data_IF_075819673543
#
_entry.id   IF_075819673543
#
_cell.length_a   1.000
_cell.length_b   1.000
_cell.length_c   1.000
_cell.angle_alpha   90.00
_cell.angle_beta   90.00
_cell.angle_gamma   90.00
#
_symmetry.space_group_name_H-M   'P 1'
#
loop_
_entity.id
_entity.type
_entity.pdbx_description
1 polymer ?
#
# COMPACT_ATOMS: atom_id res chain seq x y z
N UNK A 1 25.72 11.54 -0.18
CA UNK A 1 24.16 11.44 -0.78
C UNK A 1 22.92 11.22 -0.14
N UNK A 2 22.15 12.47 -0.17
CA UNK A 2 20.98 12.45 0.43
C UNK A 2 19.80 11.27 -0.29
N UNK A 3 19.97 10.31 0.69
CA UNK A 3 18.86 9.19 -0.20
C UNK A 3 17.48 10.02 0.24
N UNK A 4 16.29 9.69 -0.56
CA UNK A 4 15.04 10.28 -0.42
C UNK A 4 14.11 9.07 -0.59
N UNK A 5 13.17 8.80 0.41
CA UNK A 5 12.25 7.92 0.28
C UNK A 5 10.57 8.46 0.51
N UNK A 6 10.00 8.64 -0.83
CA UNK A 6 8.82 8.98 -0.73
C UNK A 6 7.24 7.95 -0.81
N UNK A 7 6.61 8.06 0.53
CA UNK A 7 5.92 7.29 0.87
C UNK A 7 4.52 7.84 0.53
N UNK A 8 4.00 7.52 -0.72
CA UNK A 8 2.24 7.82 -0.60
C UNK A 8 0.86 6.91 -0.21
N UNK A 9 0.10 7.28 0.03
CA UNK A 9 -0.76 6.45 0.56
C UNK A 9 -2.64 6.78 0.10
N UNK A 10 -3.19 6.38 -0.29
CA UNK A 10 -4.55 6.35 -0.62
C UNK A 10 -5.63 5.28 0.40
N UNK A 11 -6.48 6.41 0.78
CA UNK A 11 -7.68 5.93 1.61
C UNK A 11 -8.95 6.16 1.30
N UNK A 12 -9.66 5.10 1.94
CA UNK A 12 -11.43 5.11 0.57
C UNK A 12 -11.83 6.22 2.09
N UNK A 13 -11.64 5.90 3.46
CA UNK A 13 -12.60 6.24 4.78
C UNK A 13 -11.57 6.69 5.93
N UNK A 14 -12.33 7.01 6.61
CA UNK A 14 -11.93 7.83 8.31
C UNK A 14 -11.14 6.65 8.86
N UNK A 15 -11.67 5.65 9.15
CA UNK A 15 -10.54 4.48 9.77
C UNK A 15 -9.96 4.05 8.94
N UNK A 16 -9.85 4.16 7.83
CA UNK A 16 -8.34 3.85 6.78
C UNK A 16 -7.32 4.92 6.41
N UNK A 17 -7.59 5.94 7.16
CA UNK A 17 -7.30 7.23 6.61
C UNK A 17 -6.09 6.96 8.16
N UNK A 18 -6.77 7.04 9.70
CA UNK A 18 -5.74 6.74 10.79
C UNK A 18 -4.75 5.65 10.42
N UNK A 19 -5.44 4.37 9.88
CA UNK A 19 -4.39 3.18 9.68
C UNK A 19 -3.51 3.69 8.91
N UNK A 20 -3.53 4.48 7.84
CA UNK A 20 -2.74 4.83 6.39
C UNK A 20 -1.53 5.03 7.15
N UNK A 21 -2.36 6.64 8.26
CA UNK A 21 -1.32 7.55 8.96
C UNK A 21 -0.08 7.03 9.58
N UNK A 22 -1.12 6.39 10.59
CA UNK A 22 -0.21 5.14 11.49
C UNK A 22 1.04 4.66 10.98
N UNK A 23 0.48 3.94 9.73
CA UNK A 23 1.82 3.42 9.10
C UNK A 23 2.60 3.71 8.59
N UNK A 24 2.19 4.94 7.41
CA UNK A 24 3.36 6.33 7.49
C UNK A 24 4.36 6.48 8.62
N UNK A 25 3.70 7.04 9.57
CA UNK A 25 4.50 7.36 11.01
C UNK A 25 5.62 6.31 11.02
N UNK A 26 5.10 4.91 11.16
CA UNK A 26 6.10 3.92 11.63
C UNK A 26 7.39 3.41 10.32
N UNK A 27 6.62 3.53 9.10
CA UNK A 27 7.96 3.66 8.06
C UNK A 27 9.09 4.88 8.68
N UNK A 28 8.36 5.69 8.86
CA UNK A 28 9.24 6.51 8.72
C UNK A 28 10.28 7.18 9.94
N UNK A 29 9.53 6.76 10.98
CA UNK A 29 10.18 6.25 12.53
C UNK A 29 11.74 5.63 11.96
N UNK A 30 11.37 4.69 11.29
CA UNK A 30 12.19 3.11 10.50
C UNK A 30 13.52 4.05 9.86
N UNK A 31 12.84 4.85 9.04
CA UNK A 31 13.99 5.75 7.99
C UNK A 31 14.72 7.05 8.42
N UNK A 32 14.54 7.51 9.29
CA UNK A 32 14.57 8.72 9.56
C UNK A 32 16.02 9.07 9.68
N UNK A 33 16.66 8.16 10.35
CA UNK A 33 18.61 7.76 10.54
C UNK A 33 19.07 8.00 9.38
N UNK A 34 18.24 8.05 7.88
CA UNK A 34 19.37 7.28 6.56
C UNK A 34 18.82 7.81 5.45
N UNK A 35 17.43 8.43 5.74
CA UNK A 35 16.64 8.61 4.41
C UNK A 35 15.28 10.03 4.98
N UNK A 36 16.06 11.05 4.07
CA UNK A 36 15.33 11.84 3.82
C UNK A 36 13.21 11.82 3.51
N UNK A 37 12.61 11.49 4.31
CA UNK A 37 11.36 11.06 4.37
C UNK A 37 10.62 12.08 3.96
N UNK A 38 9.67 11.95 2.55
CA UNK A 38 8.61 12.18 1.88
C UNK A 38 6.99 12.06 2.37
N UNK A 39 6.07 12.20 2.36
CA UNK A 39 4.82 11.83 2.56
C UNK A 39 3.50 12.76 2.11
N UNK A 40 2.59 11.47 1.39
CA UNK A 40 1.36 12.13 0.63
C UNK A 40 0.43 11.21 0.97
N UNK A 41 -0.65 11.95 1.06
CA UNK A 41 -2.04 11.47 1.70
C UNK A 41 -3.32 11.60 0.65
N UNK A 42 -3.81 10.73 0.11
CA UNK A 42 -5.18 11.34 -0.78
C UNK A 42 -6.18 10.39 -0.88
N UNK A 43 -7.58 10.77 -0.39
CA UNK A 43 -8.91 10.50 -0.49
C UNK A 43 -9.14 9.66 -1.75
N UNK A 44 -9.44 8.40 -1.75
CA UNK A 44 -9.69 7.56 -2.67
C UNK A 44 -10.66 8.28 -3.92
N UNK A 45 -11.64 9.06 -3.60
CA UNK A 45 -12.47 9.70 -4.12
C UNK A 45 -11.90 10.87 -5.12
N UNK A 46 -10.81 11.44 -4.29
CA UNK A 46 -9.74 12.25 -5.68
C UNK A 46 -9.59 12.02 -6.55
N UNK A 47 -9.31 10.69 -7.06
CA UNK A 47 -9.17 10.42 -8.54
C UNK A 47 -10.14 10.33 -9.50
N UNK A 48 -12.02 10.27 -8.91
CA UNK A 48 -12.94 10.60 -9.48
C UNK A 48 -13.57 11.84 -9.90
N UNK A 49 -12.57 12.54 -8.66
CA UNK A 49 -13.30 14.02 -8.62
C UNK A 49 -12.82 15.02 -10.11
N UNK A 50 -11.12 14.98 -10.81
CA UNK A 50 -10.98 15.33 -11.61
C UNK A 50 -9.41 15.08 -12.51
N UNK A 51 -9.94 14.77 -13.92
CA UNK A 51 -8.59 14.57 -14.44
C UNK A 51 -7.30 14.80 -13.98
N UNK A 52 -7.06 16.16 -13.87
CA UNK A 52 -5.79 16.84 -13.22
C UNK A 52 -5.57 16.66 -12.22
N UNK A 53 -6.24 15.99 -11.39
CA UNK A 53 -5.97 15.39 -9.62
C UNK A 53 -5.40 13.83 -10.11
N UNK A 54 -6.11 13.40 -11.03
CA UNK A 54 -6.27 12.37 -11.01
C UNK A 54 -4.65 12.18 -11.91
N UNK A 55 -4.25 12.96 -12.58
CA UNK A 55 -3.05 12.70 -13.27
C UNK A 55 -1.92 12.59 -12.42
N UNK A 56 -1.80 14.09 -11.44
CA UNK A 56 -1.35 14.18 -10.72
C UNK A 56 -0.48 12.93 -9.20
N UNK A 57 -2.03 12.69 -8.85
CA UNK A 57 -2.02 11.45 -8.09
C UNK A 57 -1.27 9.73 -8.90
N UNK A 58 -1.41 9.96 -10.15
CA UNK A 58 -0.80 8.99 -11.40
C UNK A 58 0.60 8.92 -10.90
N UNK A 59 1.51 9.91 -11.20
CA UNK A 59 2.56 10.99 -11.28
C UNK A 59 3.21 10.23 -9.88
N UNK A 60 2.74 10.89 -8.98
CA UNK A 60 2.97 11.02 -7.26
C UNK A 60 3.23 9.24 -6.71
N UNK A 61 2.50 8.34 -7.87
CA UNK A 61 2.57 7.19 -7.47
C UNK A 61 3.36 6.51 -8.12
N UNK A 62 3.59 6.84 -9.07
CA UNK A 62 4.38 6.07 -10.08
C UNK A 62 6.15 6.31 -9.55
N UNK A 63 6.33 7.67 -8.90
CA UNK A 63 7.39 7.92 -8.19
C UNK A 63 7.70 7.99 -7.13
N UNK A 64 6.56 7.05 -6.04
CA UNK A 64 6.78 6.59 -4.60
C UNK A 64 7.41 5.15 -4.52
N UNK A 65 8.09 5.52 -3.45
CA UNK A 65 9.05 4.23 -2.96
C UNK A 65 8.47 3.23 -1.96
N UNK A 66 7.01 3.48 -1.45
CA UNK A 66 6.07 2.91 -0.22
C UNK A 66 4.52 3.58 -1.06
N UNK A 67 4.07 2.28 -1.72
CA UNK A 67 2.40 3.26 -1.75
C UNK A 67 1.58 1.67 -0.91
N UNK A 68 0.35 2.67 0.25
CA UNK A 68 -0.10 2.40 0.78
C UNK A 68 -1.46 2.56 0.19
N UNK A 69 -2.40 1.04 0.11
CA UNK A 69 -3.51 1.85 0.08
C UNK A 69 -4.44 0.71 1.54
N UNK A 70 -5.45 1.46 1.99
CA UNK A 70 -6.13 1.59 3.01
C UNK A 70 -7.77 1.60 2.93
N UNK A 71 -8.17 0.67 3.56
CA UNK A 71 -9.71 0.67 3.27
C UNK A 71 -10.33 -0.07 4.21
N UNK A 72 -11.21 -0.16 4.63
CA UNK A 72 -11.91 0.12 6.10
C UNK A 72 -13.27 -1.42 5.47
N UNK A 73 -13.77 -0.92 4.03
CA UNK A 73 -14.85 -2.08 3.39
C UNK A 73 -13.99 -2.37 1.92
N UNK A 74 -14.29 -3.59 1.59
CA UNK A 74 -13.80 -4.37 0.69
C UNK A 74 -14.61 -4.36 -1.00
N UNK A 75 -15.70 -2.74 -0.81
CA UNK A 75 -16.35 -2.18 -2.01
C UNK A 75 -16.00 -1.53 -2.86
N UNK A 76 -14.48 -1.91 -2.95
CA UNK A 76 -13.64 -1.05 -3.64
C UNK A 76 -13.93 -1.15 -5.22
N UNK A 77 -14.55 -1.87 -5.88
CA UNK A 77 -14.84 -2.15 -7.06
C UNK A 77 -15.54 -0.95 -7.51
N UNK A 78 -16.26 -0.57 -6.84
CA UNK A 78 -17.26 0.56 -7.21
C UNK A 78 -16.54 2.04 -8.12
N UNK A 79 -15.41 1.88 -7.02
CA UNK A 79 -14.79 3.82 -6.33
C UNK A 79 -13.51 3.83 -7.89
N UNK A 80 -13.62 3.11 -8.85
CA UNK A 80 -12.86 2.92 -10.15
C UNK A 80 -11.47 2.47 -9.87
N UNK A 81 -11.02 1.85 -8.69
CA UNK A 81 -9.69 1.91 -8.50
C UNK A 81 -8.94 0.75 -8.96
N UNK A 82 -9.52 -0.03 -9.49
CA UNK A 82 -8.86 -1.34 -10.70
C UNK A 82 -8.58 -0.48 -11.98
N UNK A 83 -9.64 -0.21 -12.32
CA UNK A 83 -9.45 1.34 -13.43
C UNK A 83 -8.49 1.99 -13.75
N UNK A 84 -8.30 2.52 -12.38
CA UNK A 84 -6.88 3.44 -12.40
C UNK A 84 -5.42 2.79 -12.00
N UNK A 85 -5.57 1.30 -11.27
CA UNK A 85 -4.38 0.39 -11.06
C UNK A 85 -4.29 0.04 -12.52
N UNK A 86 -5.14 -0.10 -13.43
CA UNK A 86 -4.90 -0.55 -14.62
C UNK A 86 -3.86 0.70 -15.12
N UNK A 87 -4.67 1.95 -15.10
CA UNK A 87 -3.91 2.83 -16.06
C UNK A 87 -2.29 3.03 -15.30
N UNK A 88 -1.90 3.43 -14.31
CA UNK A 88 -0.85 3.11 -13.70
C UNK A 88 -0.12 1.94 -13.91
N UNK A 89 -0.29 0.55 -14.20
CA UNK A 89 0.52 -0.44 -14.60
C UNK A 89 1.08 -0.17 -16.70
N UNK A 90 -0.24 0.53 -17.34
CA UNK A 90 -0.41 0.34 -18.52
C UNK A 90 0.66 1.77 -18.54
N UNK A 91 0.86 2.95 -17.97
CA UNK A 91 1.93 3.73 -18.20
C UNK A 91 2.87 3.64 -18.12
N UNK A 92 3.63 2.46 -17.40
CA UNK A 92 4.61 1.88 -17.90
C UNK A 92 5.92 2.50 -16.43
N UNK A 93 5.13 2.76 -15.24
CA UNK A 93 5.95 3.45 -14.17
C UNK A 93 7.14 2.80 -14.33
N UNK A 94 8.43 3.39 -14.71
CA UNK A 94 9.69 2.46 -15.20
C UNK A 94 10.34 3.02 -13.72
N UNK A 95 9.86 2.41 -12.61
CA UNK A 95 10.68 2.72 -11.53
C UNK A 95 11.87 1.86 -11.53
N UNK A 96 13.05 2.25 -11.62
CA UNK A 96 14.54 1.05 -11.36
C UNK A 96 14.97 1.10 -10.19
N UNK A 97 14.42 1.20 -8.98
CA UNK A 97 14.18 0.32 -8.08
C UNK A 97 13.85 -0.11 -7.60
N UNK A 98 13.78 -0.49 -6.45
CA UNK A 98 13.01 -1.39 -5.25
C UNK A 98 11.73 -0.61 -4.66
N UNK A 99 10.55 -1.20 -4.82
CA UNK A 99 9.67 -0.35 -3.88
C UNK A 99 8.69 -1.13 -3.32
N UNK A 100 7.72 -0.93 -2.76
CA UNK A 100 6.72 -1.76 -1.53
C UNK A 100 5.00 -1.02 -1.68
N UNK A 101 4.49 -1.81 -1.77
CA UNK A 101 3.08 -1.79 -1.39
C UNK A 101 2.73 -2.42 -0.88
N UNK A 102 1.89 -1.90 0.30
CA UNK A 102 1.21 -2.19 1.16
C UNK A 102 -0.52 -1.92 1.16
N UNK A 103 -1.52 -3.45 1.42
CA UNK A 103 -2.59 -3.46 1.52
C UNK A 103 -2.98 -3.13 3.18
N UNK A 104 -3.82 -2.27 3.50
CA UNK A 104 -4.52 -2.24 4.72
C UNK A 104 -5.83 -2.30 4.38
N UNK A 105 -6.23 -3.76 4.95
CA UNK A 105 -7.72 -4.33 4.12
C UNK A 105 -8.59 -4.20 5.49
N UNK A 106 -9.84 -4.17 4.75
CA UNK A 106 -11.08 -4.46 5.85
C UNK A 106 -11.59 -3.75 7.22
N UNK A 107 -12.56 -4.11 7.88
CA UNK A 107 -12.71 -3.92 9.54
C UNK A 107 -13.27 -5.24 10.02
N UNK A 108 -12.89 -6.29 9.20
CA UNK A 108 -13.35 -7.83 10.15
C UNK A 108 -14.65 -7.99 9.40
N UNK A 109 -15.65 -7.48 8.90
CA UNK A 109 -16.82 -7.66 8.70
C UNK A 109 -16.87 -8.04 7.24
N UNK A 110 -15.91 -8.08 6.44
CA UNK A 110 -16.08 -8.60 5.06
C UNK A 110 -15.88 -10.04 5.08
N UNK A 111 -16.68 -10.29 3.75
CA UNK A 111 -16.66 -11.76 3.20
C UNK A 111 -15.10 -12.36 2.75
N UNK A 112 -15.31 -13.58 3.29
CA UNK A 112 -13.75 -14.12 3.21
C UNK A 112 -13.42 -14.14 1.24
N UNK A 113 -14.38 -14.21 0.35
CA UNK A 113 -14.62 -14.35 -0.72
C UNK A 113 -13.68 -13.39 -1.88
N UNK A 114 -14.71 -11.73 -1.16
CA UNK A 114 -13.94 -10.37 -1.20
C UNK A 114 -12.72 -10.59 -1.15
N UNK A 115 -12.19 -10.58 0.38
CA UNK A 115 -10.54 -10.68 0.67
C UNK A 115 -9.89 -11.32 0.03
N UNK A 116 -10.10 -12.79 -0.74
CA UNK A 116 -9.19 -12.98 -1.12
C UNK A 116 -8.77 -12.50 -2.69
N UNK A 117 -9.95 -12.25 -3.44
CA UNK A 117 -9.98 -11.71 -4.54
C UNK A 117 -9.31 -10.31 -4.32
N UNK A 118 -9.48 -9.27 -3.59
CA UNK A 118 -8.72 -8.11 -3.58
C UNK A 118 -7.11 -8.17 -2.83
N UNK A 119 -6.73 -9.25 -2.32
CA UNK A 119 -4.88 -9.39 -1.89
C UNK A 119 -4.71 -10.01 -3.36
N UNK A 120 -5.28 -10.79 -4.31
CA UNK A 120 -5.15 -11.22 -5.42
C UNK A 120 -5.00 -10.36 -6.63
N UNK A 121 -6.30 -9.42 -6.45
CA UNK A 121 -5.52 -8.17 -7.49
C UNK A 121 -4.87 -7.41 -6.72
N UNK A 122 -4.37 -6.99 -5.51
CA UNK A 122 -3.22 -6.06 -5.32
C UNK A 122 -1.49 -6.58 -5.78
N UNK A 123 -1.35 -8.05 -5.15
CA UNK A 123 -0.77 -9.02 -5.70
C UNK A 123 -0.52 -8.97 -7.07
N UNK A 124 -1.56 -8.94 -8.14
CA UNK A 124 -1.17 -8.81 -9.31
C UNK A 124 -0.44 -7.35 -9.65
N UNK A 125 -0.97 -6.17 -9.32
CA UNK A 125 -0.52 -5.27 -9.16
C UNK A 125 1.01 -4.64 -8.59
N UNK A 126 1.20 -5.47 -7.92
CA UNK A 126 2.45 -5.48 -7.44
C UNK A 126 3.62 -5.46 -7.84
N UNK A 127 3.24 -7.17 -8.61
CA UNK A 127 4.08 -7.54 -9.50
C UNK A 127 4.34 -6.39 -10.77
N UNK A 128 3.64 -6.26 -11.19
CA UNK A 128 3.53 -5.54 -12.79
C UNK A 128 3.97 -4.17 -12.75
N UNK A 129 4.10 -3.45 -11.35
CA UNK A 129 4.66 -2.16 -10.63
C UNK A 129 6.16 -2.75 -10.19
N UNK A 130 6.42 -3.63 -10.27
CA UNK A 130 8.05 -4.35 -9.92
C UNK A 130 8.03 -3.91 -7.96
N UNK A 131 6.95 -4.38 -7.56
CA UNK A 131 6.97 -3.81 -6.06
C UNK A 131 6.49 -4.78 -5.11
N UNK A 132 7.72 -5.34 -4.28
CA UNK A 132 7.31 -6.43 -3.17
C UNK A 132 5.52 -6.42 -2.49
N UNK A 133 4.70 -7.05 -2.20
CA UNK A 133 3.71 -6.97 -1.96
C UNK A 133 3.64 -7.29 -0.45
N UNK A 134 2.61 -6.46 0.36
CA UNK A 134 2.66 -7.08 2.25
C UNK A 134 0.95 -6.68 1.99
N UNK A 135 0.23 -7.37 2.92
CA UNK A 135 -1.30 -6.64 3.59
C UNK A 135 -1.03 -7.27 4.95
N UNK A 136 -2.17 -6.48 5.52
CA UNK A 136 -2.43 -6.54 6.94
C UNK A 136 -4.17 -6.85 6.89
N UNK A 137 -4.91 -7.49 7.48
CA UNK A 137 -5.99 -7.04 7.77
C UNK A 137 -6.38 -6.23 9.15
N UNK A 138 -6.83 -5.13 8.97
CA UNK A 138 -7.26 -3.80 10.31
C UNK A 138 -8.72 -4.30 11.13
N UNK A 139 -8.33 -4.89 11.91
CA UNK A 139 -8.75 -4.94 12.87
C UNK A 139 -9.14 -4.26 13.99
N UNK A 140 -10.46 -3.95 14.44
CA UNK A 140 -11.10 -2.62 14.74
C UNK A 140 -9.91 -2.37 16.43
N UNK A 141 -9.70 -3.44 17.26
CA UNK A 141 -9.38 -3.38 18.75
C UNK A 141 -7.94 -3.98 18.69
N UNK A 142 -7.35 -4.42 17.30
CA UNK A 142 -5.23 -4.56 17.63
C UNK A 142 -4.60 -3.38 17.09
N UNK A 143 -4.30 -3.19 18.56
CA UNK A 143 -3.69 -2.19 18.39
C UNK A 143 -1.87 -3.12 18.04
N UNK A 144 -1.91 -2.68 16.45
CA UNK A 144 -1.24 -3.38 15.79
C UNK A 144 0.24 -3.42 16.00
N UNK A 145 0.69 -4.76 16.14
CA UNK A 145 1.73 -5.52 16.94
C UNK A 145 3.24 -4.95 15.29
N UNK A 146 3.72 -4.40 15.80
CA UNK A 146 4.53 -3.64 14.53
C UNK A 146 5.97 -4.07 13.86
N UNK A 147 5.77 -5.65 13.79
CA UNK A 147 6.54 -6.77 13.95
C UNK A 147 6.63 -6.83 12.30
N UNK A 148 5.67 -6.90 11.22
CA UNK A 148 5.44 -7.77 10.35
C UNK A 148 5.74 -6.69 9.34
N UNK A 149 5.74 -5.00 10.11
CA UNK A 149 5.80 -4.28 9.14
C UNK A 149 7.33 -3.00 8.71
N UNK A 150 8.27 -3.89 10.80
CA UNK A 150 9.45 -3.70 10.38
C UNK A 150 10.46 -4.25 9.61
N UNK A 151 10.13 -5.64 9.42
CA UNK A 151 10.90 -6.09 8.43
C UNK A 151 10.80 -6.25 7.20
N UNK A 152 9.61 -5.89 6.55
CA UNK A 152 9.77 -5.77 5.17
C UNK A 152 9.79 -4.39 4.81
N UNK A 153 10.12 -3.12 5.43
CA UNK A 153 10.58 -1.90 5.53
C UNK A 153 11.72 -2.48 5.24
N UNK A 154 12.67 -2.59 6.34
CA UNK A 154 14.11 -3.28 6.32
C UNK A 154 14.41 -3.58 5.54
N UNK A 155 13.93 -4.30 4.98
CA UNK A 155 14.30 -5.49 3.81
C UNK A 155 14.10 -4.51 2.53
N UNK A 156 13.08 -3.61 2.16
CA UNK A 156 12.82 -2.75 1.35
C UNK A 156 14.42 -1.18 1.65
N UNK A 157 14.43 -0.61 2.54
CA UNK A 157 15.71 -0.31 2.86
C UNK A 157 16.89 -0.56 2.67
N UNK A 158 17.49 -2.01 2.74
CA UNK A 158 18.67 -2.13 2.95
C UNK A 158 18.52 -3.03 1.11
N UNK A 159 17.66 -3.71 1.03
CA UNK A 159 17.64 -4.21 -0.66
C UNK A 159 17.99 -3.40 -1.73
N UNK A 160 19.49 -3.31 -2.41
CA UNK A 160 19.82 -2.39 -3.80
C UNK A 160 19.46 -3.09 -4.63
N UNK A 161 18.62 -4.33 -4.47
CA UNK A 161 18.08 -4.92 -5.52
C UNK A 161 16.16 -5.55 -5.84
N UNK A 162 15.42 -5.19 -6.48
CA UNK A 162 14.39 -6.01 -6.30
C UNK A 162 14.20 -7.54 -5.96
N UNK A 163 14.15 -7.74 -4.82
CA UNK A 163 13.92 -9.27 -4.63
C UNK A 163 12.47 -9.73 -5.44
N UNK A 164 12.71 -10.87 -6.26
CA UNK A 164 10.56 -10.78 -6.48
C UNK A 164 10.55 -11.75 -5.30
N UNK A 165 10.00 -11.88 -4.25
CA UNK A 165 9.78 -12.22 -3.29
C UNK A 165 8.40 -11.81 -2.66
N UNK A 166 7.34 -12.56 -2.89
CA UNK A 166 6.76 -11.77 -2.09
C UNK A 166 6.12 -12.72 -0.91
N UNK A 167 6.94 -12.19 0.44
CA UNK A 167 6.21 -12.39 1.57
C UNK A 167 5.10 -12.21 2.11
N UNK A 168 3.97 -12.57 2.01
CA UNK A 168 3.37 -13.20 2.22
C UNK A 168 3.42 -13.43 4.45
N UNK A 169 2.99 -12.13 5.11
CA UNK A 169 2.81 -12.31 6.51
C UNK A 169 1.14 -12.51 6.72
N UNK A 170 0.61 -13.57 6.72
CA UNK A 170 -0.54 -14.10 6.98
C UNK A 170 -0.46 -13.77 8.71
N UNK A 171 -1.04 -13.02 9.84
CA UNK A 171 -1.48 -13.60 10.84
C UNK A 171 -2.78 -13.51 10.75
N UNK A 172 -3.29 -14.22 10.76
CA UNK A 172 -4.42 -14.99 11.39
C UNK A 172 -5.15 -16.65 10.88
N UNK A 173 -4.80 -17.23 11.67
CA UNK A 173 -5.42 -18.54 11.34
C UNK A 173 -7.03 -18.33 11.38
N UNK A 174 -7.04 -18.87 9.88
CA UNK A 174 -8.90 -18.77 9.94
C UNK A 174 -8.66 -19.93 10.28
N UNK A 175 -9.48 -20.49 11.24
CA UNK A 175 -9.49 -21.79 12.09
C UNK A 175 -11.25 -21.81 11.32
N UNK A 176 -11.17 -22.79 10.03
CA UNK A 176 -12.83 -22.87 8.93
C UNK A 176 -12.61 -24.09 10.41
N UNK A 177 -13.89 -23.94 10.87
CA UNK A 177 -14.58 -24.72 11.70
C UNK A 177 -15.61 -25.38 10.81
#
# INVERSE_FOLDING_TARGET
>A
MDRRLHLFSLYVDFPAAVRARWTIRQISRLAEEQWKVSTEMWNLDSLTTSEPIRKMITQDVADADVLVIAMSSLDWRELGLVQWLDSLIAGKANRTGPGLFIGLLGDGRGQAVELDWTVKEFLRCARQMNRDFIWHWMDRDAMVDDDWLTDSVEALLTCKQPRGNVIFLQEAAIEVV
#
